data_IF_117367480119
#
_entry.id   IF_117367480119
#
_cell.length_a   1.000
_cell.length_b   1.000
_cell.length_c   1.000
_cell.angle_alpha   90.00
_cell.angle_beta   90.00
_cell.angle_gamma   90.00
#
_symmetry.space_group_name_H-M   'P 1'
#
loop_
_entity.id
_entity.type
_entity.pdbx_description
1 polymer ?
#
# COMPACT_ATOMS: atom_id res chain seq x y z
N UNK A 1 19.82 -14.74 -2.16
CA UNK A 1 18.91 -13.52 -1.74
C UNK A 1 18.78 -13.76 -0.24
N UNK A 2 19.18 -12.98 0.59
CA UNK A 2 19.78 -12.76 2.35
C UNK A 2 18.60 -12.02 2.38
N UNK A 3 17.51 -12.73 2.86
CA UNK A 3 16.76 -11.78 3.46
C UNK A 3 16.92 -11.46 5.17
N UNK A 4 17.30 -10.15 5.25
CA UNK A 4 17.69 -9.24 6.29
C UNK A 4 16.06 -9.06 7.22
N UNK A 5 16.42 -10.20 8.17
CA UNK A 5 15.00 -10.56 9.92
C UNK A 5 14.79 -9.18 10.13
N UNK A 6 15.90 -7.92 10.27
CA UNK A 6 15.49 -6.96 11.51
C UNK A 6 15.13 -5.43 10.91
N UNK A 7 14.53 -5.30 9.67
CA UNK A 7 13.95 -4.11 9.37
C UNK A 7 12.67 -4.23 7.94
N UNK A 8 12.60 -5.33 7.13
CA UNK A 8 12.12 -4.88 6.19
C UNK A 8 10.67 -4.53 5.67
N UNK A 9 10.44 -4.32 4.87
CA UNK A 9 9.25 -3.95 4.09
C UNK A 9 8.75 -5.11 3.64
N UNK A 10 7.28 -5.70 3.61
CA UNK A 10 6.55 -6.20 2.50
C UNK A 10 5.46 -5.21 1.78
N UNK A 11 5.53 -5.36 0.41
CA UNK A 11 4.49 -4.60 -0.55
C UNK A 11 3.88 -6.02 -0.87
N UNK A 12 2.48 -5.91 -0.87
CA UNK A 12 1.43 -6.80 -1.47
C UNK A 12 0.93 -6.40 -2.64
N UNK A 13 1.38 -6.88 -3.52
CA UNK A 13 1.19 -6.66 -5.42
C UNK A 13 -0.46 -6.77 -5.11
N UNK A 14 -1.58 -5.80 -5.77
CA UNK A 14 -2.59 -5.81 -6.30
C UNK A 14 -2.84 -5.81 -7.94
N UNK A 15 -1.51 -5.79 -8.53
CA UNK A 15 -1.31 -6.12 -9.56
C UNK A 15 -1.08 -4.97 -10.84
N UNK A 16 -0.61 -3.97 -10.29
CA UNK A 16 -0.39 -2.75 -11.04
C UNK A 16 0.91 -2.52 -11.52
N UNK A 17 0.47 -1.86 -12.45
CA UNK A 17 2.02 -1.60 -13.28
C UNK A 17 3.68 -0.51 -12.65
N UNK A 18 2.73 0.06 -11.67
CA UNK A 18 3.57 0.82 -10.46
C UNK A 18 4.17 0.43 -9.25
N UNK A 19 3.64 -0.82 -9.19
CA UNK A 19 3.85 -1.78 -7.63
C UNK A 19 5.72 -1.31 -7.31
N UNK A 20 6.75 -1.81 -9.05
CA UNK A 20 8.39 -1.60 -8.79
C UNK A 20 8.50 0.09 -8.47
N UNK A 21 7.86 0.72 -8.81
CA UNK A 21 8.13 2.09 -9.05
C UNK A 21 8.47 2.41 -7.51
N UNK A 22 7.42 2.38 -6.71
CA UNK A 22 6.79 2.37 -4.83
C UNK A 22 7.96 1.07 -4.47
N UNK A 23 8.10 -0.14 -5.39
CA UNK A 23 9.52 -0.81 -4.17
C UNK A 23 10.49 -0.18 -4.25
N UNK A 24 10.69 0.68 -5.86
CA UNK A 24 12.18 1.21 -5.44
C UNK A 24 12.31 2.79 -4.86
N UNK A 25 10.87 3.32 -4.40
CA UNK A 25 11.44 4.58 -3.75
C UNK A 25 11.23 3.93 -2.17
N UNK A 26 10.54 2.77 -2.42
CA UNK A 26 10.84 2.38 -0.31
C UNK A 26 12.35 1.74 -0.44
N UNK A 27 13.31 1.43 -1.08
CA UNK A 27 14.45 0.80 -1.40
C UNK A 27 15.12 1.92 -1.16
N UNK A 28 15.54 2.82 -1.63
CA UNK A 28 16.02 3.87 -1.27
C UNK A 28 15.76 4.66 -0.36
N UNK A 29 14.45 5.15 0.58
CA UNK A 29 14.30 5.83 1.26
C UNK A 29 14.48 4.55 2.51
N UNK A 30 14.48 3.21 2.70
CA UNK A 30 14.12 2.26 3.74
C UNK A 30 16.15 2.02 3.57
N UNK A 31 17.01 2.30 2.76
CA UNK A 31 17.98 1.56 2.38
C UNK A 31 17.62 -0.54 2.75
N UNK A 32 16.70 -0.44 1.98
CA UNK A 32 16.93 -2.14 2.01
C UNK A 32 16.04 -2.44 1.12
N UNK A 33 15.81 -3.45 0.53
CA UNK A 33 15.22 -3.94 -1.10
C UNK A 33 13.80 -4.23 0.02
N UNK A 34 12.89 -3.59 -0.56
CA UNK A 34 11.41 -4.88 0.22
C UNK A 34 11.12 -6.24 -0.74
N UNK A 35 10.47 -6.70 0.02
CA UNK A 35 9.92 -8.04 -0.62
C UNK A 35 8.37 -7.74 -1.19
N UNK A 36 8.59 -7.90 -2.20
CA UNK A 36 7.33 -7.91 -3.28
C UNK A 36 6.05 -9.23 -3.64
N UNK A 37 5.59 -9.16 -3.11
CA UNK A 37 4.31 -10.43 -3.02
C UNK A 37 3.15 -10.58 -3.93
N UNK A 38 2.39 -11.38 -4.66
CA UNK A 38 1.16 -10.59 -5.18
C UNK A 38 -0.02 -11.43 -4.32
N UNK A 39 -0.89 -10.42 -4.22
CA UNK A 39 -2.18 -10.39 -3.60
C UNK A 39 -3.01 -12.11 -3.22
N UNK A 40 -2.61 -12.76 -4.41
CA UNK A 40 -2.89 -14.12 -4.27
C UNK A 40 -2.00 -14.69 -3.15
N UNK A 41 -1.35 -14.12 -2.95
CA UNK A 41 -0.36 -15.01 -1.58
C UNK A 41 -1.41 -14.88 0.01
N UNK A 42 -1.88 -16.08 0.54
CA UNK A 42 -2.12 -16.01 1.84
C UNK A 42 -1.96 -15.27 2.86
N UNK A 43 -2.52 -14.64 3.54
CA UNK A 43 -1.91 -14.07 4.84
C UNK A 43 -0.82 -15.01 5.95
N UNK A 44 -1.67 -16.28 5.60
CA UNK A 44 -0.54 -17.32 6.53
C UNK A 44 0.64 -17.77 6.23
N UNK A 45 1.09 -17.25 4.90
CA UNK A 45 2.39 -17.46 4.67
C UNK A 45 3.04 -15.79 4.74
N UNK A 46 2.31 -14.85 4.31
CA UNK A 46 3.12 -13.38 4.46
C UNK A 46 3.62 -13.35 6.05
N UNK A 47 2.90 -13.69 6.91
CA UNK A 47 3.10 -13.38 8.46
C UNK A 47 3.90 -14.33 8.41
N UNK A 48 4.75 -15.24 8.52
CA UNK A 48 5.59 -15.90 8.15
C UNK A 48 7.05 -15.50 7.78
N UNK A 49 7.02 -14.49 6.86
CA UNK A 49 8.43 -14.07 6.60
C UNK A 49 8.72 -12.20 7.60
N UNK A 50 10.00 -12.36 7.87
CA UNK A 50 9.72 -11.35 8.88
C UNK A 50 9.92 -9.78 8.25
N UNK A 51 9.30 -8.66 8.77
CA UNK A 51 8.84 -7.77 8.40
C UNK A 51 8.26 -6.74 9.45
N UNK A 52 8.54 -5.22 9.32
CA UNK A 52 7.76 -4.73 9.93
C UNK A 52 6.91 -3.33 9.66
N UNK A 53 6.76 -3.42 8.27
CA UNK A 53 5.19 -2.31 7.66
C UNK A 53 5.00 -3.11 6.24
N UNK A 54 4.45 -2.78 6.28
CA UNK A 54 3.10 -3.54 4.96
C UNK A 54 2.54 -2.64 4.47
N UNK A 55 3.00 -2.34 3.10
CA UNK A 55 2.56 -1.62 1.92
C UNK A 55 1.62 -2.47 1.07
N UNK A 56 0.37 -2.31 0.94
CA UNK A 56 -0.82 -2.39 -0.32
C UNK A 56 -0.42 -1.39 -1.69
N UNK A 57 0.00 -1.98 -2.90
CA UNK A 57 -0.04 -1.31 -3.86
C UNK A 57 -1.19 -1.24 -4.80
N UNK A 58 -1.27 0.06 -5.17
CA UNK A 58 -2.19 0.43 -6.18
C UNK A 58 -2.45 -0.72 -6.83
N UNK A 59 -3.82 -1.04 -7.86
CA UNK A 59 -4.07 -2.30 -8.16
C UNK A 59 -5.52 -1.60 -9.27
N UNK A 60 -6.48 -2.28 -10.27
CA UNK A 60 -7.43 -2.24 -11.14
C UNK A 60 -8.32 -2.76 -10.04
N UNK A 61 -9.56 -2.23 -10.06
CA UNK A 61 -10.66 -2.60 -9.08
C UNK A 61 -11.06 -1.86 -8.30
N UNK A 62 -12.05 -2.75 -7.26
CA UNK A 62 -12.91 -2.24 -5.82
C UNK A 62 -12.73 -2.61 -5.02
N UNK A 63 -12.80 -2.19 -3.72
CA UNK A 63 -12.53 -2.73 -2.34
C UNK A 63 -13.37 -4.14 -2.16
N UNK A 64 -14.65 -3.83 -2.86
CA UNK A 64 -16.21 -4.46 -2.35
C UNK A 64 -16.01 -5.59 -3.26
N UNK A 65 -15.08 -6.14 -3.96
CA UNK A 65 -15.01 -7.59 -4.70
C UNK A 65 -13.48 -8.27 -4.30
N UNK A 66 -13.80 -8.96 -3.61
CA UNK A 66 -12.67 -10.00 -3.01
C UNK A 66 -12.09 -10.57 -4.12
N UNK A 67 -12.22 -10.59 -5.25
CA UNK A 67 -11.34 -11.12 -6.56
C UNK A 67 -10.02 -10.32 -7.28
N UNK A 68 -10.67 -8.86 -6.73
CA UNK A 68 -9.78 -7.45 -6.89
C UNK A 68 -8.42 -7.52 -5.96
N UNK A 69 -9.47 -7.55 -4.54
CA UNK A 69 -8.06 -7.46 -3.29
C UNK A 69 -7.12 -8.64 -2.77
N UNK A 70 -7.76 -9.49 -2.95
CA UNK A 70 -6.57 -10.83 -2.80
C UNK A 70 -6.56 -10.79 -1.01
N UNK A 71 -5.66 -10.67 -0.53
CA UNK A 71 -5.36 -10.93 1.23
C UNK A 71 -4.68 -9.78 1.28
N UNK A 72 -5.39 -8.38 0.61
CA UNK A 72 -5.13 -7.25 1.28
C UNK A 72 -6.20 -7.08 2.47
N UNK A 73 -7.14 -7.41 2.04
CA UNK A 73 -8.07 -7.63 3.44
C UNK A 73 -7.70 -8.16 4.73
N UNK A 74 -7.40 -9.45 4.56
CA UNK A 74 -6.27 -10.00 5.39
C UNK A 74 -5.48 -9.58 6.32
N UNK A 75 -4.33 -8.89 5.30
CA UNK A 75 -3.23 -8.38 5.74
C UNK A 75 -4.33 -6.95 6.59
N UNK A 76 -5.42 -6.36 6.64
CA UNK A 76 -5.68 -5.59 7.29
C UNK A 76 -6.21 -5.48 8.62
N UNK A 77 -7.02 -6.75 8.31
CA UNK A 77 -7.56 -7.68 9.51
C UNK A 77 -6.43 -8.32 10.78
N UNK A 78 -5.53 -8.93 10.52
CA UNK A 78 -4.43 -9.46 10.91
C UNK A 78 -2.98 -8.72 11.69
N UNK A 79 -3.09 -7.68 10.44
CA UNK A 79 -1.01 -7.18 10.63
C UNK A 79 -1.36 -6.22 11.87
N UNK A 80 -0.25 -6.57 12.85
CA UNK A 80 0.21 -6.09 13.90
C UNK A 80 0.85 -4.60 13.85
N UNK A 81 1.48 -4.70 12.54
CA UNK A 81 2.55 -3.68 12.19
C UNK A 81 1.75 -2.60 11.65
N UNK A 82 2.62 -1.62 11.44
CA UNK A 82 1.88 -0.65 10.22
C UNK A 82 1.86 -0.46 8.95
N UNK A 83 0.21 -0.20 8.68
CA UNK A 83 -0.08 -0.64 6.94
C UNK A 83 -0.57 0.79 6.12
N UNK A 84 0.47 1.23 5.13
CA UNK A 84 0.57 2.30 4.01
C UNK A 84 -0.84 1.56 3.54
N UNK A 85 -1.37 1.91 2.73
CA UNK A 85 -2.33 1.73 1.44
C UNK A 85 -2.02 3.14 0.48
N UNK A 86 -1.92 2.77 -0.90
CA UNK A 86 -1.79 3.52 -2.13
C UNK A 86 -2.78 3.13 -2.97
N UNK A 87 -3.96 4.12 -3.40
CA UNK A 87 -4.72 4.03 -4.24
C UNK A 87 -5.99 2.75 -3.72
N UNK A 88 -6.25 1.87 -4.34
CA UNK A 88 -6.73 0.66 -4.40
C UNK A 88 -6.51 -0.03 -2.61
N UNK A 89 -5.23 0.18 -1.92
CA UNK A 89 -4.65 -0.21 -1.06
C UNK A 89 -5.36 0.62 0.00
N UNK A 90 -6.01 2.26 -0.55
CA UNK A 90 -6.14 3.17 0.39
C UNK A 90 -7.75 2.85 0.56
N UNK A 91 -7.87 2.58 -1.07
CA UNK A 91 -9.34 1.81 -0.82
C UNK A 91 -9.96 0.92 0.68
N UNK A 92 -9.05 0.17 0.40
CA UNK A 92 -9.02 -1.43 0.94
C UNK A 92 -9.41 -0.80 2.80
N UNK A 93 -8.14 0.15 3.08
CA UNK A 93 -8.35 0.90 4.27
C UNK A 93 -9.49 1.37 4.61
N UNK A 94 -10.13 2.58 3.72
CA UNK A 94 -11.57 3.11 4.09
C UNK A 94 -12.13 1.87 4.50
N UNK A 95 -12.73 0.57 3.21
CA UNK A 95 -13.90 -0.34 3.56
C UNK A 95 -13.67 -1.20 4.57
N UNK A 96 -12.33 -1.26 5.04
CA UNK A 96 -12.15 -2.18 6.33
C UNK A 96 -12.37 -1.60 7.45
N UNK A 97 -12.22 -0.02 7.81
CA UNK A 97 -12.48 0.93 8.67
C UNK A 97 -14.31 1.23 8.68
N UNK A 98 -14.91 0.61 7.66
CA UNK A 98 -16.15 1.35 7.49
C UNK A 98 -16.61 2.42 7.00
N UNK A 99 -16.12 2.85 6.21
CA UNK A 99 -15.98 3.99 5.35
C UNK A 99 -16.25 3.19 3.79
N UNK A 100 -16.69 4.56 3.11
CA UNK A 100 -17.33 4.45 2.01
C UNK A 100 -16.35 4.68 0.86
N UNK A 101 -16.68 3.75 -0.40
CA UNK A 101 -15.67 4.10 -1.54
C UNK A 101 -16.86 3.69 -2.48
N UNK A 102 -16.98 5.24 -3.35
CA UNK A 102 -17.64 5.07 -4.52
C UNK A 102 -16.70 5.71 -5.67
N UNK A 103 -17.68 5.32 -6.86
CA UNK A 103 -17.20 6.07 -8.47
C UNK A 103 -17.11 7.81 -8.53
N UNK A 104 -16.04 8.19 -8.45
CA UNK A 104 -15.75 9.67 -8.88
C UNK A 104 -16.88 9.74 -10.06
N UNK A 105 -17.21 11.08 -9.96
CA UNK A 105 -18.34 11.85 -11.16
C UNK A 105 -17.59 11.93 -12.37
N UNK A 106 -16.16 11.91 -12.31
CA UNK A 106 -15.30 12.09 -13.53
C UNK A 106 -13.99 10.92 -13.70
N UNK A 107 -13.58 10.20 -14.42
CA UNK A 107 -12.60 9.42 -14.36
C UNK A 107 -11.24 10.85 -14.59
N UNK A 108 -10.29 11.04 -13.55
CA UNK A 108 -9.34 11.85 -13.07
C UNK A 108 -7.73 11.10 -13.43
N UNK A 109 -7.74 10.80 -14.50
CA UNK A 109 -6.53 9.77 -15.35
C UNK A 109 -5.17 11.14 -15.60
N UNK A 110 -4.19 11.28 -15.30
CA UNK A 110 -3.33 11.93 -15.59
C UNK A 110 -3.39 13.39 -15.49
N UNK A 111 -3.98 13.25 -14.35
CA UNK A 111 -4.25 14.87 -13.99
C UNK A 111 -3.91 14.64 -12.84
N UNK A 112 -2.98 15.86 -11.94
CA UNK A 112 -2.49 16.82 -11.00
C UNK A 112 -3.42 17.70 -10.32
N UNK A 113 -3.61 17.36 -9.08
CA UNK A 113 -5.03 17.98 -8.00
C UNK A 113 -4.03 18.40 -6.71
N UNK A 114 -4.02 19.54 -6.37
CA UNK A 114 -3.65 20.00 -5.08
C UNK A 114 -4.58 19.41 -4.01
N UNK A 115 -4.34 18.81 -3.26
CA UNK A 115 -5.58 18.32 -1.85
C UNK A 115 -4.40 19.34 -0.55
N UNK A 116 -5.31 19.34 0.47
CA UNK A 116 -4.89 19.78 1.72
C UNK A 116 -4.64 19.08 2.66
N UNK A 117 -3.50 18.27 3.35
CA UNK A 117 -3.69 17.23 4.02
C UNK A 117 -3.68 18.03 5.59
N UNK A 118 -4.73 17.14 6.84
CA UNK A 118 -4.41 17.83 7.86
C UNK A 118 -3.47 17.24 8.34
N UNK A 119 -3.10 18.01 10.26
CA UNK A 119 -1.78 17.64 10.45
C UNK A 119 -1.46 15.98 11.04
N UNK A 120 -0.66 15.42 10.28
CA UNK A 120 -0.21 13.77 10.77
C UNK A 120 1.10 14.02 10.38
N UNK A 121 1.62 12.94 11.49
CA UNK A 121 3.16 12.66 10.97
C UNK A 121 3.65 12.76 9.46
N UNK A 122 3.03 11.99 8.97
CA UNK A 122 2.70 11.98 7.33
C UNK A 122 2.95 13.22 6.73
N UNK A 123 1.93 13.78 6.58
CA UNK A 123 1.90 15.23 6.08
C UNK A 123 3.11 16.14 6.42
N UNK A 124 3.52 16.03 8.30
CA UNK A 124 4.66 16.84 8.27
C UNK A 124 5.87 16.28 7.50
N UNK A 125 5.94 15.28 7.03
CA UNK A 125 7.30 14.95 6.58
C UNK A 125 7.37 15.09 4.97
N UNK A 126 5.87 15.74 4.43
CA UNK A 126 6.09 16.12 3.14
C UNK A 126 6.87 17.43 3.44
N UNK A 127 7.98 17.77 2.38
CA UNK A 127 8.54 19.31 2.14
C UNK A 127 8.20 19.02 0.65
N UNK A 128 7.46 20.26 0.54
CA UNK A 128 7.44 21.02 -0.92
C UNK A 128 8.70 21.39 -1.83
N UNK A 129 8.54 20.79 -3.30
CA UNK A 129 10.16 21.09 -4.02
C UNK A 129 10.27 22.72 -3.60
N UNK A 130 11.42 23.21 -3.78
CA UNK A 130 11.92 24.50 -3.33
C UNK A 130 11.60 24.93 -5.00
N UNK A 131 10.69 25.81 -5.28
CA UNK A 131 10.87 26.73 -6.54
C UNK A 131 12.35 27.00 -6.87
#
# INVERSE_FOLDING_TARGET
MSINPAGGTIIVDNYDSFTFNVAQMVAEAAGEEPVVLPNSVPWREIRKIPHRRIILSPGPGTPQRAADVGSSMDVLRYAECPVLGICLGHQCLVAHFGGDVGRAPEPFTGASAAFTAGPTPCSRAYRPPST
#
